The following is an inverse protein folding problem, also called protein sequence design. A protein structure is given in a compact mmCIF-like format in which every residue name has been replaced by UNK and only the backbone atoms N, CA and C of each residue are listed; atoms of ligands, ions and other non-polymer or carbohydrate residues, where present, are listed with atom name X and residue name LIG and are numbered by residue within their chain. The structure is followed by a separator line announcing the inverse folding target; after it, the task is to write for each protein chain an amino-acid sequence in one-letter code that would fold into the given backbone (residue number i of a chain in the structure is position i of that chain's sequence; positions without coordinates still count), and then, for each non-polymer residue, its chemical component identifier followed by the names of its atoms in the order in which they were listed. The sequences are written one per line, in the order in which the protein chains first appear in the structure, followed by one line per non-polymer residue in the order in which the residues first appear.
data_IF_824939799113
#
_entry.id   IF_824939799113
#
_cell.length_a   1.000
_cell.length_b   1.000
_cell.length_c   1.000
_cell.angle_alpha   90.00
_cell.angle_beta   90.00
_cell.angle_gamma   90.00
#
_symmetry.space_group_name_H-M   'P 1'
#
loop_
_entity.id
_entity.type
_entity.pdbx_description
1 polymer ?
#
# COMPACT_ATOMS: atom_id res chain seq x y z
N UNK A 1 23.46 0.35 15.37
CA UNK A 1 22.67 -1.26 14.69
C UNK A 1 23.78 -1.71 13.93
N UNK A 2 23.72 -3.12 14.14
CA UNK A 2 24.65 -4.29 13.58
C UNK A 2 24.31 -3.88 11.95
N UNK A 3 25.56 -4.50 11.32
CA UNK A 3 24.90 -4.67 9.54
C UNK A 3 24.04 -6.19 9.31
N UNK A 4 24.35 -6.95 10.36
CA UNK A 4 23.49 -7.88 9.66
C UNK A 4 22.31 -8.29 9.98
N UNK A 5 21.49 -7.15 11.00
CA UNK A 5 20.09 -6.55 11.37
C UNK A 5 19.42 -6.24 10.13
N UNK A 6 20.97 -4.96 9.53
CA UNK A 6 19.98 -4.15 7.99
C UNK A 6 20.32 -5.19 6.91
N UNK A 7 20.92 -6.11 6.85
CA UNK A 7 20.75 -6.85 5.64
C UNK A 7 19.66 -7.96 5.94
N UNK A 8 19.24 -8.41 6.89
CA UNK A 8 18.33 -9.29 6.59
C UNK A 8 16.63 -8.99 6.49
N UNK A 9 17.10 -7.26 7.06
CA UNK A 9 15.51 -6.05 6.65
C UNK A 9 15.46 -6.49 5.57
N UNK A 10 16.67 -5.82 4.80
CA UNK A 10 16.33 -5.48 3.33
C UNK A 10 16.67 -6.83 2.04
N UNK A 11 16.38 -7.87 3.11
CA UNK A 11 16.45 -9.02 2.34
C UNK A 11 14.70 -9.52 2.14
N UNK A 12 14.24 -9.42 3.40
CA UNK A 12 12.67 -9.24 3.96
C UNK A 12 12.25 -8.71 2.98
N UNK A 13 12.67 -7.39 2.69
CA UNK A 13 11.80 -6.16 1.65
C UNK A 13 11.64 -6.98 0.50
N UNK A 14 13.05 -7.13 -0.26
CA UNK A 14 12.91 -8.02 -1.48
C UNK A 14 12.26 -9.00 -1.53
N UNK A 15 11.84 -9.78 -0.69
CA UNK A 15 11.35 -11.09 -0.51
C UNK A 15 9.81 -10.85 -0.53
N UNK A 16 9.74 -9.73 0.40
CA UNK A 16 7.87 -9.32 0.09
C UNK A 16 7.46 -8.67 -1.47
N UNK A 17 8.57 -7.94 -1.82
CA UNK A 17 8.15 -7.32 -3.54
C UNK A 17 8.24 -8.28 -4.08
N UNK A 18 8.78 -9.55 -4.27
CA UNK A 18 8.39 -10.37 -4.88
C UNK A 18 7.45 -10.96 -4.92
N UNK A 19 6.67 -11.49 -3.39
CA UNK A 19 5.32 -12.14 -3.71
C UNK A 19 4.39 -10.84 -3.66
N UNK A 20 4.60 -9.62 -3.60
CA UNK A 20 3.47 -8.97 -3.97
C UNK A 20 3.24 -8.91 -5.38
N UNK A 21 4.72 -8.82 -6.56
CA UNK A 21 4.53 -9.40 -7.85
C UNK A 21 3.47 -10.27 -8.25
N UNK A 22 3.45 -11.42 -7.74
CA UNK A 22 3.11 -12.76 -7.69
C UNK A 22 1.36 -12.61 -7.44
N UNK A 23 1.10 -12.05 -5.86
CA UNK A 23 -0.38 -11.89 -6.05
C UNK A 23 -1.03 -10.87 -6.36
N UNK A 24 -0.51 -9.56 -6.94
CA UNK A 24 -1.31 -8.90 -8.02
C UNK A 24 -1.66 -8.98 -9.07
N UNK A 25 -1.03 -10.15 -9.42
CA UNK A 25 -1.52 -10.85 -10.55
C UNK A 25 -2.49 -11.90 -10.55
N UNK A 26 -2.58 -12.78 -9.57
CA UNK A 26 -3.40 -13.42 -9.02
C UNK A 26 -5.02 -12.84 -8.40
N UNK A 27 -6.11 -13.57 -8.75
CA UNK A 27 -7.23 -13.42 -8.25
C UNK A 27 -7.31 -14.69 -7.21
N UNK A 28 -6.96 -15.52 -7.04
CA UNK A 28 -7.08 -16.89 -6.66
C UNK A 28 -6.76 -16.92 -4.75
N UNK A 29 -5.90 -15.47 -4.35
CA UNK A 29 -5.12 -16.02 -3.31
C UNK A 29 -5.39 -14.28 -2.65
N UNK A 30 -6.59 -13.50 -2.71
CA UNK A 30 -7.14 -12.80 -2.01
C UNK A 30 -7.04 -12.56 -0.77
N UNK A 31 -6.66 -13.41 0.06
CA UNK A 31 -6.43 -13.08 1.50
C UNK A 31 -4.67 -13.18 1.97
N UNK A 32 -4.39 -14.01 1.19
CA UNK A 32 -2.66 -13.91 1.03
C UNK A 32 -1.93 -12.32 0.39
N UNK A 33 -2.93 -11.87 -0.70
CA UNK A 33 -2.31 -10.78 -1.16
C UNK A 33 -2.60 -10.01 0.22
N UNK A 34 -3.76 -10.08 0.39
CA UNK A 34 -3.63 -8.92 1.52
C UNK A 34 -2.65 -9.26 2.70
N UNK A 35 -2.77 -10.09 2.97
CA UNK A 35 -1.41 -10.67 4.18
C UNK A 35 -0.11 -10.11 3.39
N UNK A 36 0.49 -10.61 2.55
CA UNK A 36 1.89 -9.64 1.80
C UNK A 36 1.64 -7.82 2.00
N UNK A 37 0.53 -7.45 1.30
CA UNK A 37 0.61 -6.29 1.31
C UNK A 37 1.04 -5.76 2.67
N UNK A 38 -0.09 -5.83 3.88
CA UNK A 38 0.30 -5.75 5.13
C UNK A 38 1.49 -5.80 6.09
N UNK A 39 2.17 -7.15 5.93
CA UNK A 39 3.54 -7.48 5.39
C UNK A 39 4.72 -6.40 5.06
N UNK A 40 3.68 -5.97 3.97
CA UNK A 40 5.07 -4.82 3.18
C UNK A 40 5.54 -3.61 3.72
N UNK A 41 3.96 -3.09 3.98
CA UNK A 41 4.05 -1.82 4.35
C UNK A 41 4.68 -1.53 6.15
N UNK A 42 4.35 -3.21 6.89
CA UNK A 42 5.00 -2.75 8.30
C UNK A 42 6.34 -2.77 8.07
N UNK A 43 6.77 -3.45 7.15
CA UNK A 43 8.32 -3.55 6.74
C UNK A 43 9.08 -2.37 6.49
N UNK A 44 8.48 -1.64 5.65
CA UNK A 44 8.95 -0.81 4.94
C UNK A 44 8.96 0.53 6.04
N UNK A 45 7.98 0.32 6.70
CA UNK A 45 7.41 1.63 8.42
C UNK A 45 8.38 1.11 8.96
N UNK A 46 9.01 0.49 9.42
CA UNK A 46 11.10 0.17 9.93
C UNK A 46 12.01 1.24 8.97
N UNK A 47 11.81 0.99 7.71
CA UNK A 47 12.77 2.07 7.38
C UNK A 47 12.60 3.48 7.57
N UNK A 48 11.38 3.87 7.61
CA UNK A 48 10.82 5.50 8.33
C UNK A 48 10.94 5.70 6.89
N UNK A 49 10.30 5.35 5.46
CA UNK A 49 10.36 5.68 4.01
C UNK A 49 8.40 6.09 3.91
N UNK A 50 8.01 6.96 4.41
CA UNK A 50 6.73 8.01 4.22
C UNK A 50 6.50 7.74 2.64
N UNK A 51 7.46 7.98 2.18
CA UNK A 51 6.84 7.67 0.07
C UNK A 51 6.75 6.64 -0.52
N UNK A 52 7.22 5.48 -0.03
CA UNK A 52 7.29 3.91 0.06
C UNK A 52 5.98 3.24 0.90
N UNK A 53 5.51 3.76 1.65
CA UNK A 53 4.71 3.56 2.68
C UNK A 53 3.15 3.57 1.74
N UNK A 54 2.79 5.42 1.70
CA UNK A 54 2.14 5.63 0.36
C UNK A 54 1.57 5.02 -0.43
N UNK A 55 3.05 4.43 -1.55
CA UNK A 55 3.03 3.43 -2.61
C UNK A 55 2.19 2.39 -2.13
N UNK A 56 2.91 1.87 -0.82
CA UNK A 56 2.10 0.64 -0.37
C UNK A 56 0.82 0.49 -0.32
N UNK A 57 0.00 1.26 0.53
CA UNK A 57 -1.20 2.03 0.73
C UNK A 57 -2.08 2.01 -0.80
N UNK A 58 -1.43 2.49 -1.66
CA UNK A 58 -2.40 2.43 -2.94
C UNK A 58 -1.95 1.59 -3.79
N UNK A 59 -1.08 0.84 -3.64
CA UNK A 59 -1.09 -0.21 -4.26
C UNK A 59 -2.08 -1.42 -3.82
N UNK A 60 -1.93 -1.56 -2.56
CA UNK A 60 -2.98 -2.44 -1.70
C UNK A 60 -4.80 -1.90 -2.05
N UNK A 61 -4.45 -0.65 -1.86
CA UNK A 61 -6.37 -0.13 -2.16
C UNK A 61 -6.69 -0.15 -3.62
N UNK A 62 -5.79 -0.30 -4.47
CA UNK A 62 -5.78 -0.80 -6.44
C UNK A 62 -6.11 -2.39 -6.39
N UNK A 63 -5.36 -2.85 -5.40
CA UNK A 63 -5.25 -4.78 -6.00
C UNK A 63 -7.13 -5.31 -4.83
N UNK A 64 -7.29 -4.03 -3.77
CA UNK A 64 -8.65 -4.51 -3.25
C UNK A 64 -10.08 -3.95 -4.34
N UNK A 65 -9.73 -2.97 -4.75
CA UNK A 65 -10.64 -2.41 -6.20
C UNK A 65 -10.77 -3.70 -7.20
N UNK A 66 -9.52 -4.71 -7.46
CA UNK A 66 -9.15 -5.68 -8.44
C UNK A 66 -10.24 -6.62 -8.10
N UNK A 67 -10.64 -6.97 -6.98
CA UNK A 67 -11.01 -7.89 -6.29
C UNK A 67 -12.66 -7.20 -5.43
N UNK A 68 -12.99 -6.58 -6.13
CA UNK A 68 -14.09 -5.75 -5.37
C UNK A 68 -14.36 -5.60 -4.29
N UNK A 69 -13.64 -5.62 -3.31
CA UNK A 69 -13.26 -4.97 -2.06
C UNK A 69 -13.19 -3.29 -2.08
N UNK A 70 -14.53 -2.91 -2.50
CA UNK A 70 -14.36 -1.56 -2.41
C UNK A 70 -14.33 -1.23 -0.88
N UNK A 71 -15.00 -1.23 -0.19
CA UNK A 71 -14.96 -0.70 1.04
C UNK A 71 -13.79 -0.67 1.53
N UNK A 72 -12.56 -1.89 2.13
CA UNK A 72 -11.06 -2.21 1.96
C UNK A 72 -10.38 -1.05 0.97
N UNK A 73 -10.29 -1.04 -0.25
CA UNK A 73 -9.97 -0.24 -0.89
C UNK A 73 -10.16 1.51 -0.44
N UNK A 74 -11.24 1.88 0.03
CA UNK A 74 -11.67 3.01 -0.17
C UNK A 74 -11.35 3.20 1.09
N UNK A 75 -11.06 2.72 2.21
CA UNK A 75 -10.45 3.09 3.61
C UNK A 75 -8.31 3.30 2.77
N UNK A 76 -8.22 2.32 2.44
CA UNK A 76 -6.50 2.04 2.32
C UNK A 76 -6.11 3.48 1.65
N UNK A 77 -7.57 3.98 0.57
CA UNK A 77 -7.05 5.27 -0.12
C UNK A 77 -6.78 6.63 0.60
N UNK A 78 -7.68 6.57 1.77
CA UNK A 78 -7.95 7.31 3.05
C UNK A 78 -6.78 7.27 3.98
N UNK A 79 -6.36 6.03 4.06
CA UNK A 79 -4.84 6.15 4.32
C UNK A 79 -3.72 6.94 4.09
N UNK A 80 -3.07 6.48 2.76
CA UNK A 80 -2.45 7.21 2.15
C UNK A 80 -2.73 8.50 1.72
N UNK A 81 -3.65 9.20 1.66
CA UNK A 81 -4.07 10.65 1.50
C UNK A 81 -4.02 11.22 3.08
N UNK A 82 -3.67 10.58 4.42
CA UNK A 82 -3.54 10.64 5.22
C UNK A 82 -2.19 11.06 5.60
N UNK A 83 -1.32 10.13 4.88
CA UNK A 83 -0.19 9.94 5.16
C UNK A 83 0.73 11.03 4.34
N UNK A 84 0.12 10.74 3.10
CA UNK A 84 0.75 12.18 2.06
C UNK A 84 0.47 13.57 2.48
N UNK A 85 -0.78 13.73 3.14
CA UNK A 85 -0.94 15.66 3.52
C UNK A 85 0.57 15.34 5.03
N UNK A 86 0.52 14.59 6.06
CA UNK A 86 1.14 14.51 7.07
C UNK A 86 2.90 14.50 6.78
N UNK A 87 3.12 13.20 6.03
CA UNK A 87 4.26 13.49 5.48
C UNK A 87 5.02 14.16 4.35
N UNK A 88 3.93 15.43 3.75
CA UNK A 88 4.02 16.11 2.50
C UNK A 88 4.73 15.16 1.63
N UNK A 89 3.86 14.48 0.99
CA UNK A 89 4.96 13.34 0.13
C UNK A 89 3.72 13.39 -0.90
N UNK A 90 4.37 13.94 -2.57
CA UNK A 90 3.22 14.52 -3.37
C UNK A 90 3.32 15.43 -3.58
N UNK A 91 2.41 16.08 -4.43
CA UNK A 91 2.43 17.23 -4.66
C UNK A 91 0.40 17.06 -4.56
N UNK A 92 -0.02 18.38 -4.23
CA UNK A 92 -1.85 18.52 -4.39
C UNK A 92 -2.31 18.22 -5.25
N UNK A 93 -1.69 17.96 -6.35
CA UNK A 93 -2.76 17.73 -7.38
C UNK A 93 -2.80 15.67 -7.24
N UNK A 94 -1.59 15.28 -7.00
CA UNK A 94 -1.51 14.11 -6.29
C UNK A 94 -3.11 13.45 -5.80
N UNK A 95 -2.71 14.45 -4.18
CA UNK A 95 -4.08 14.61 -3.26
C UNK A 95 -5.18 14.60 -3.17
N UNK A 96 -5.20 15.50 -4.43
CA UNK A 96 -6.53 16.28 -4.78
C UNK A 96 -7.14 15.04 -6.05
N UNK A 97 -6.34 14.10 -6.89
CA UNK A 97 -7.17 12.87 -7.66
C UNK A 97 -7.00 11.84 -6.74
N UNK A 98 -6.60 11.71 -5.86
CA UNK A 98 -7.00 10.71 -4.44
C UNK A 98 -8.60 10.66 -4.12
N UNK A 99 -8.34 11.72 -3.38
CA UNK A 99 -9.69 12.28 -2.57
C UNK A 99 -10.65 12.12 -3.58
N UNK A 100 -10.48 12.42 -5.19
CA UNK A 100 -11.74 12.58 -6.10
C UNK A 100 -12.11 10.99 -6.36
N UNK A 101 -10.72 10.03 -6.52
CA UNK A 101 -10.98 8.91 -6.75
C UNK A 101 -12.29 7.86 -5.45
N UNK A 102 -11.86 8.46 -4.14
CA UNK A 102 -12.39 7.76 -2.67
C UNK A 102 -13.58 8.27 -2.97
N UNK A 103 -14.23 9.37 -3.98
CA UNK A 103 -15.45 10.03 -3.70
C UNK A 103 -16.32 9.19 -4.62
N UNK A 104 -15.35 8.74 -5.72
CA UNK A 104 -15.75 8.14 -7.20
C UNK A 104 -16.37 6.46 -6.32
N UNK A 105 -15.76 6.13 -5.18
CA UNK A 105 -15.36 5.15 -5.04
C UNK A 105 -17.17 4.70 -4.26
N UNK A 106 -17.23 6.33 -3.42
CA UNK A 106 -18.58 6.20 -2.70
C UNK A 106 -20.03 5.93 -3.16
N UNK A 107 -19.70 6.54 -4.51
CA UNK A 107 -21.10 6.29 -5.43
C UNK A 107 -21.59 4.88 -5.58
N UNK A 108 -20.94 3.81 -5.70
CA UNK A 108 -21.23 2.57 -6.12
C UNK A 108 -21.73 1.55 -4.84
N UNK A 109 -22.04 2.21 -3.44
CA UNK A 109 -22.39 1.85 -2.27
C UNK A 109 -23.53 2.64 -1.97
#
# INVERSE_FOLDING_TARGET
MTPGRTLARFNRLISLQQQLKFYEQSSDFYKQGLDAFKNYIECIREFNKPREMVNGYIRMAKYCEKMEDVLLSRDLYQEAVEMMVTFQVGTEGHVRNLRHKIQTLNYFY
#
